data_IF_451140697540
#
_entry.id   IF_451140697540
#
_cell.length_a   1.000
_cell.length_b   1.000
_cell.length_c   1.000
_cell.angle_alpha   90.00
_cell.angle_beta   90.00
_cell.angle_gamma   90.00
#
_symmetry.space_group_name_H-M   'P 1'
#
loop_
_entity.id
_entity.type
_entity.pdbx_description
1 polymer ?
#
# COMPACT_ATOMS: atom_id res chain seq x y z
N UNK A 1 -12.95 -30.97 -11.04
CA UNK A 1 -13.22 -29.50 -11.31
C UNK A 1 -13.36 -28.42 -9.71
N UNK A 2 -14.25 -29.29 -8.48
CA UNK A 2 -14.06 -28.91 -7.47
C UNK A 2 -12.90 -28.72 -6.68
N UNK A 3 -12.17 -29.80 -6.71
CA UNK A 3 -10.34 -29.69 -6.04
C UNK A 3 -9.68 -28.96 -6.87
N UNK A 4 -9.77 -28.98 -8.16
CA UNK A 4 -8.74 -28.27 -9.04
C UNK A 4 -9.17 -26.34 -7.82
N UNK A 5 -10.25 -26.16 -8.14
CA UNK A 5 -10.93 -24.65 -7.22
C UNK A 5 -10.21 -24.84 -5.99
N UNK A 6 -10.54 -25.48 -5.38
CA UNK A 6 -9.76 -25.53 -4.39
C UNK A 6 -8.78 -25.69 -4.02
N UNK A 7 -7.50 -26.15 -4.58
CA UNK A 7 -6.56 -25.93 -4.85
C UNK A 7 -5.82 -24.20 -4.85
N UNK A 8 -6.25 -24.43 -5.89
CA UNK A 8 -6.32 -22.77 -6.72
C UNK A 8 -6.02 -21.48 -5.98
N UNK A 9 -7.41 -21.98 -4.73
CA UNK A 9 -7.77 -20.57 -3.75
C UNK A 9 -6.91 -20.86 -2.52
N UNK A 10 -6.74 -22.11 -2.24
CA UNK A 10 -5.59 -22.41 -1.19
C UNK A 10 -4.16 -22.16 -1.72
N UNK A 11 -3.93 -21.92 -2.72
CA UNK A 11 -2.41 -21.77 -3.37
C UNK A 11 -2.34 -19.82 -3.40
N UNK A 12 -3.22 -19.44 -4.24
CA UNK A 12 -3.68 -18.17 -4.09
C UNK A 12 -3.45 -17.17 -3.03
N UNK A 13 -4.19 -18.00 -1.71
CA UNK A 13 -4.32 -17.57 -0.19
C UNK A 13 -2.61 -17.49 0.40
N UNK A 14 -1.67 -18.83 -0.22
CA UNK A 14 -0.96 -18.68 0.17
C UNK A 14 0.27 -18.07 -0.15
N UNK A 15 -0.14 -17.92 -1.73
CA UNK A 15 1.18 -16.42 -2.15
C UNK A 15 0.87 -15.35 -1.93
N UNK A 16 -0.95 -14.64 -1.30
CA UNK A 16 -0.70 -13.70 -0.56
C UNK A 16 -0.74 -13.78 0.88
N UNK A 17 -0.46 -14.53 1.04
CA UNK A 17 0.30 -14.42 2.99
C UNK A 17 1.55 -13.69 2.57
N UNK A 18 2.35 -14.84 1.68
CA UNK A 18 4.09 -14.27 1.36
C UNK A 18 4.01 -12.95 1.42
N UNK A 19 3.28 -12.69 0.24
CA UNK A 19 3.40 -11.16 -0.28
C UNK A 19 3.16 -9.84 1.13
N UNK A 20 1.75 -10.66 1.56
CA UNK A 20 2.00 -9.66 2.89
C UNK A 20 3.16 -9.52 3.53
N UNK A 21 3.60 -11.02 4.30
CA UNK A 21 4.66 -10.85 4.98
C UNK A 21 5.95 -10.01 3.82
N UNK A 22 6.33 -9.89 2.77
CA UNK A 22 7.27 -8.78 2.29
C UNK A 22 6.81 -7.48 2.13
N UNK A 23 5.25 -7.23 2.36
CA UNK A 23 5.37 -5.90 2.62
C UNK A 23 5.71 -5.65 4.14
N UNK A 24 4.96 -6.50 4.78
CA UNK A 24 5.19 -6.29 6.23
C UNK A 24 6.60 -5.77 6.89
N UNK A 25 7.82 -6.75 6.40
CA UNK A 25 9.33 -6.39 6.24
C UNK A 25 9.62 -5.53 5.68
N UNK A 26 9.22 -4.86 4.52
CA UNK A 26 9.81 -3.80 3.68
C UNK A 26 9.07 -2.64 3.96
N UNK A 27 7.72 -2.68 4.55
CA UNK A 27 7.28 -1.03 5.04
C UNK A 27 7.86 -0.85 6.38
N UNK A 28 8.61 0.09 6.35
CA UNK A 28 9.83 0.40 7.91
C UNK A 28 8.41 1.88 8.00
N UNK A 29 7.45 2.18 8.00
CA UNK A 29 6.95 3.55 8.12
C UNK A 29 5.46 3.58 9.33
N UNK A 30 5.86 4.51 9.73
CA UNK A 30 4.67 5.02 11.08
C UNK A 30 3.33 4.47 10.73
N UNK A 31 2.96 4.56 9.03
CA UNK A 31 1.47 4.17 8.12
C UNK A 31 1.53 2.54 8.72
N UNK A 32 1.84 2.01 8.92
CA UNK A 32 1.70 0.50 9.00
C UNK A 32 0.23 0.48 9.43
N UNK A 33 -1.06 0.28 8.30
CA UNK A 33 -2.22 -0.04 8.40
C UNK A 33 -2.62 -1.72 8.45
N UNK A 34 -3.16 -2.53 9.14
CA UNK A 34 -3.24 -4.10 9.39
C UNK A 34 -4.07 -4.23 8.55
N UNK A 35 -5.18 -3.01 8.46
CA UNK A 35 -6.33 -3.11 7.24
C UNK A 35 -6.25 -3.51 5.96
N UNK A 36 -4.94 -2.74 5.73
CA UNK A 36 -4.14 -3.13 4.24
C UNK A 36 -3.60 -4.33 3.99
N UNK A 37 -3.31 -5.12 5.05
CA UNK A 37 -2.90 -6.53 4.91
C UNK A 37 -3.98 -7.55 4.67
N UNK A 38 -4.69 -7.36 5.20
CA UNK A 38 -6.06 -7.90 4.54
C UNK A 38 -6.75 -7.44 3.53
N UNK A 39 -6.60 -6.64 3.17
CA UNK A 39 -7.20 -5.58 1.81
C UNK A 39 -6.38 -6.58 0.66
N UNK A 40 -4.90 -6.77 0.79
CA UNK A 40 -3.92 -7.37 -0.10
C UNK A 40 -4.70 -9.14 -0.07
N UNK A 41 -4.70 -9.93 0.91
CA UNK A 41 -5.16 -10.83 1.09
C UNK A 41 -6.42 -11.19 0.21
N UNK A 42 -7.41 -10.34 1.05
CA UNK A 42 -8.69 -10.72 0.12
C UNK A 42 -9.06 -10.28 -1.63
N UNK A 43 -8.53 -9.34 -2.22
CA UNK A 43 -8.09 -8.66 -2.71
C UNK A 43 -7.64 -10.17 -3.97
N UNK A 44 -6.38 -10.75 -3.89
CA UNK A 44 -5.88 -11.68 -4.52
C UNK A 44 -7.25 -12.87 -4.56
N UNK A 45 -7.68 -13.44 -3.43
CA UNK A 45 -8.53 -14.36 -3.87
C UNK A 45 -9.80 -13.96 -4.46
N UNK A 46 -10.30 -12.43 -4.34
CA UNK A 46 -11.58 -12.53 -4.98
C UNK A 46 -11.19 -12.56 -6.61
N UNK A 47 -9.95 -11.77 -7.00
CA UNK A 47 -9.46 -11.60 -8.59
C UNK A 47 -9.29 -13.08 -8.76
N UNK A 48 -8.79 -13.81 -7.61
CA UNK A 48 -8.53 -15.46 -8.13
C UNK A 48 -10.28 -16.25 -8.64
N UNK A 49 -11.15 -15.89 -7.96
CA UNK A 49 -12.44 -16.19 -7.77
C UNK A 49 -13.01 -15.59 -9.59
N UNK A 50 -12.66 -14.69 -9.51
CA UNK A 50 -13.06 -13.59 -10.74
C UNK A 50 -12.65 -14.64 -12.41
N UNK A 51 -11.49 -14.74 -12.22
CA UNK A 51 -11.08 -15.40 -13.46
C UNK A 51 -11.12 -16.60 -13.53
N UNK A 52 -11.37 -17.30 -12.44
CA UNK A 52 -11.99 -18.96 -12.69
C UNK A 52 -13.69 -18.47 -12.69
N UNK A 53 -14.27 -18.04 -12.78
CA UNK A 53 -15.68 -17.69 -12.99
C UNK A 53 -15.53 -17.16 -14.47
N UNK A 54 -14.57 -16.43 -14.88
CA UNK A 54 -14.78 -16.15 -16.05
C UNK A 54 -14.55 -17.09 -17.46
N UNK A 55 -13.76 -18.18 -16.62
CA UNK A 55 -13.42 -19.11 -17.67
C UNK A 55 -12.68 -18.69 -19.18
N UNK A 56 -12.72 -20.02 -20.45
CA UNK A 56 -12.62 -19.31 -21.53
C UNK A 56 -13.25 -18.56 -22.04
N UNK A 57 -14.37 -17.98 -21.33
CA UNK A 57 -15.67 -17.42 -22.57
C UNK A 57 -15.13 -16.01 -22.26
N UNK A 58 -14.78 -15.05 -23.49
CA UNK A 58 -14.37 -13.83 -23.83
C UNK A 58 -15.55 -12.42 -23.03
N UNK A 59 -17.22 -13.13 -23.46
CA UNK A 59 -17.88 -12.33 -23.36
C UNK A 59 -18.11 -11.99 -21.84
N UNK A 60 -18.04 -12.62 -21.29
CA UNK A 60 -18.08 -12.95 -19.86
C UNK A 60 -16.64 -12.07 -18.92
N UNK A 61 -15.69 -12.82 -19.77
CA UNK A 61 -14.88 -11.61 -19.64
C UNK A 61 -14.80 -9.88 -19.39
N UNK A 62 -15.35 -9.50 -20.48
CA UNK A 62 -15.49 -8.29 -20.64
C UNK A 62 -16.90 -7.66 -20.00
N UNK A 63 -17.86 -8.64 -19.76
CA UNK A 63 -18.66 -7.85 -18.89
C UNK A 63 -18.03 -7.78 -17.28
N UNK A 64 -17.45 -8.41 -16.63
CA UNK A 64 -16.38 -8.40 -15.42
C UNK A 64 -16.02 -7.20 -15.50
N UNK A 65 -14.75 -6.86 -16.20
CA UNK A 65 -14.17 -5.48 -17.17
C UNK A 65 -15.09 -4.40 -16.78
N UNK A 66 -16.07 -4.24 -17.44
CA UNK A 66 -17.21 -3.88 -17.41
C UNK A 66 -17.69 -3.35 -16.10
N UNK A 67 -18.18 -4.33 -15.24
CA UNK A 67 -18.57 -4.11 -14.09
C UNK A 67 -17.24 -2.92 -13.01
N UNK A 68 -16.22 -3.77 -13.13
CA UNK A 68 -15.26 -3.17 -12.53
C UNK A 68 -14.23 -1.89 -12.91
N UNK A 69 -15.03 -1.48 -14.21
CA UNK A 69 -15.05 -0.03 -14.23
C UNK A 69 -15.95 0.67 -13.51
N UNK A 70 -16.88 0.53 -13.13
CA UNK A 70 -17.80 1.04 -12.22
C UNK A 70 -17.40 1.12 -10.51
N UNK A 71 -16.23 0.40 -10.48
CA UNK A 71 -15.52 0.16 -8.89
C UNK A 71 -14.25 1.27 -8.80
N UNK A 72 -15.50 2.85 -8.55
CA UNK A 72 -14.58 4.17 -7.88
C UNK A 72 -13.74 4.04 -6.58
N UNK A 73 -12.79 3.56 -6.29
CA UNK A 73 -11.51 4.27 -5.24
C UNK A 73 -12.04 5.43 -5.03
N UNK A 74 -13.33 5.26 -4.02
CA UNK A 74 -13.19 6.62 -3.19
C UNK A 74 -12.34 7.42 -2.52
N UNK A 75 -11.31 6.71 -1.72
CA UNK A 75 -10.61 7.10 -0.67
C UNK A 75 -8.99 6.70 -1.46
N UNK A 76 -8.07 7.78 -1.21
CA UNK A 76 -6.78 8.19 -1.90
C UNK A 76 -5.91 7.12 -1.19
N UNK A 77 -4.95 6.48 -1.91
CA UNK A 77 -4.03 5.42 -1.46
C UNK A 77 -3.27 6.56 -0.95
N UNK A 78 -2.94 6.71 0.63
CA UNK A 78 -1.84 7.70 0.44
C UNK A 78 -0.20 7.38 -0.02
N UNK A 79 0.17 5.94 -0.11
CA UNK A 79 1.32 5.65 -0.35
C UNK A 79 1.46 5.37 -1.62
N UNK A 80 2.23 5.60 -2.72
CA UNK A 80 2.28 4.89 -4.07
C UNK A 80 3.07 3.45 -4.24
N UNK A 81 3.24 3.11 -2.81
CA UNK A 81 3.70 1.65 -2.88
C UNK A 81 2.60 0.65 -2.64
N UNK A 82 2.26 1.16 -1.70
CA UNK A 82 0.57 0.55 -1.45
C UNK A 82 -0.35 -0.04 -2.58
N UNK A 83 -0.37 0.86 -3.47
CA UNK A 83 -0.64 0.28 -5.12
C UNK A 83 0.22 -0.66 -5.38
N UNK A 84 1.13 -0.56 -5.82
CA UNK A 84 2.22 -1.51 -6.01
C UNK A 84 2.11 -3.10 -5.44
N UNK A 85 1.97 -3.14 -4.45
CA UNK A 85 2.05 -4.15 -3.84
C UNK A 85 0.17 -4.86 -3.90
N UNK A 86 -0.59 -3.97 -4.03
CA UNK A 86 -2.13 -4.20 -4.81
C UNK A 86 -2.32 -5.00 -5.63
N UNK A 87 -1.33 -3.88 -6.66
CA UNK A 87 -0.86 -4.97 -8.30
C UNK A 87 -0.62 -6.23 -8.15
N UNK A 88 0.35 -6.46 -7.48
CA UNK A 88 1.00 -7.96 -7.25
C UNK A 88 -0.05 -8.10 -6.59
N UNK A 89 -0.62 -8.17 -6.11
CA UNK A 89 -1.82 -9.43 -5.21
C UNK A 89 -2.57 -9.69 -6.71
N UNK A 90 -2.89 -8.62 -7.09
CA UNK A 90 -3.88 -8.82 -8.40
C UNK A 90 -3.57 -9.63 -9.69
N UNK A 91 -2.72 -9.34 -9.65
CA UNK A 91 -1.80 -10.16 -10.69
C UNK A 91 -1.17 -11.90 -10.33
N UNK A 92 -0.75 -11.87 -8.93
CA UNK A 92 -1.24 -13.20 -8.47
C UNK A 92 -2.34 -13.89 -8.42
N UNK A 93 -3.54 -13.42 -8.43
CA UNK A 93 -4.99 -13.65 -7.92
C UNK A 93 -4.99 -14.03 -9.28
N UNK A 94 -5.07 -13.44 -10.91
CA UNK A 94 -5.06 -13.49 -11.79
C UNK A 94 -4.35 -15.19 -12.83
N UNK A 95 -2.76 -15.09 -12.14
CA UNK A 95 -2.52 -16.25 -12.66
C UNK A 95 -2.85 -17.54 -11.74
N UNK A 96 -3.06 -17.50 -10.65
CA UNK A 96 -3.45 -18.50 -9.99
C UNK A 96 -5.31 -18.97 -10.48
N UNK A 97 -6.05 -18.19 -10.74
CA UNK A 97 -7.50 -18.46 -11.15
C UNK A 97 -7.21 -18.63 -12.89
N UNK A 98 -6.30 -18.63 -13.54
CA UNK A 98 -5.57 -18.81 -14.76
C UNK A 98 -5.54 -20.00 -14.71
N UNK A 99 -4.46 -20.90 -13.51
CA UNK A 99 -3.90 -22.04 -13.39
C UNK A 99 -2.84 -22.19 -13.67
N UNK A 100 -2.18 -20.80 -14.29
CA UNK A 100 -0.77 -20.75 -14.49
C UNK A 100 0.38 -20.49 -13.13
N UNK A 101 0.18 -21.37 -12.24
CA UNK A 101 1.14 -21.60 -11.13
C UNK A 101 2.74 -21.14 -10.98
N UNK A 102 3.09 -21.62 -11.85
CA UNK A 102 4.48 -21.40 -12.24
C UNK A 102 4.56 -19.85 -12.25
N UNK A 103 3.93 -19.04 -13.20
CA UNK A 103 4.02 -17.63 -13.10
C UNK A 103 4.02 -16.68 -11.71
N UNK A 104 2.73 -17.65 -11.18
CA UNK A 104 2.28 -16.95 -9.84
C UNK A 104 4.05 -16.98 -8.78
N UNK A 105 4.16 -17.95 -8.99
CA UNK A 105 5.70 -18.61 -8.08
C UNK A 105 6.55 -17.97 -8.05
N UNK A 106 7.00 -17.66 -9.42
CA UNK A 106 7.89 -16.99 -10.03
C UNK A 106 7.84 -15.40 -10.08
N UNK A 107 6.94 -15.22 -10.41
CA UNK A 107 6.38 -13.64 -10.24
C UNK A 107 6.16 -12.85 -8.68
N UNK A 108 5.68 -13.78 -7.92
CA UNK A 108 5.82 -13.23 -6.26
C UNK A 108 7.34 -13.69 -5.84
N UNK A 109 8.26 -14.48 -6.37
CA UNK A 109 9.42 -14.27 -5.66
C UNK A 109 10.57 -13.69 -6.18
N UNK A 110 10.39 -12.95 -7.56
CA UNK A 110 11.18 -12.04 -8.39
C UNK A 110 10.47 -10.65 -7.97
N UNK A 111 9.51 -10.42 -7.68
CA UNK A 111 8.52 -9.29 -6.93
C UNK A 111 8.84 -8.82 -5.75
N UNK A 112 9.42 -9.86 -4.57
CA UNK A 112 9.54 -10.15 -3.46
C UNK A 112 11.35 -9.19 -3.16
N UNK A 113 11.75 -10.42 -3.87
CA UNK A 113 13.42 -10.42 -3.88
C UNK A 113 13.69 -8.74 -4.12
N UNK A 114 12.78 -7.87 -5.58
CA UNK A 114 13.23 -7.05 -5.98
C UNK A 114 12.81 -6.00 -5.04
N UNK A 115 11.68 -5.91 -4.28
CA UNK A 115 11.30 -5.13 -2.82
C UNK A 115 12.20 -4.91 -1.98
N UNK A 116 12.78 -6.35 -1.56
CA UNK A 116 13.32 -6.19 -0.70
C UNK A 116 14.87 -5.90 -0.98
N UNK A 117 15.45 -5.92 -2.14
CA UNK A 117 16.89 -4.95 -2.61
C UNK A 117 16.47 -3.70 -2.94
N UNK A 118 15.46 -3.72 -2.96
CA UNK A 118 14.89 -1.74 -3.32
C UNK A 118 14.89 -1.11 -1.95
N UNK A 119 14.52 -1.95 -1.07
CA UNK A 119 14.45 -1.71 0.47
C UNK A 119 15.48 -1.47 1.25
N UNK A 120 16.33 -2.26 0.98
CA UNK A 120 17.76 -2.13 1.58
C UNK A 120 18.55 -1.68 0.47
N UNK A 121 18.18 -1.31 -0.53
CA UNK A 121 19.08 0.18 -1.04
C UNK A 121 19.37 1.67 -0.96
N UNK A 122 20.46 1.94 -1.03
CA UNK A 122 20.58 3.42 0.21
C UNK A 122 19.86 4.16 -0.86
N UNK A 123 19.54 3.62 -2.03
CA UNK A 123 18.77 4.94 -3.23
C UNK A 123 17.29 5.04 -2.79
N UNK A 124 16.63 4.29 -2.09
CA UNK A 124 15.30 4.77 -1.36
C UNK A 124 15.63 5.38 0.10
N UNK A 125 16.60 5.59 0.27
CA UNK A 125 16.75 5.81 2.19
C UNK A 125 17.24 6.91 2.12
N UNK A 126 16.60 8.24 1.39
CA UNK A 126 16.46 9.47 2.34
C UNK A 126 15.72 9.26 2.78
N UNK A 127 15.85 9.31 4.14
CA UNK A 127 15.18 9.61 5.76
C UNK A 127 15.12 11.11 5.65
N UNK A 128 14.13 11.38 4.62
CA UNK A 128 13.77 12.86 5.51
C UNK A 128 12.68 12.45 6.15
N UNK A 129 12.69 12.81 7.55
CA UNK A 129 11.74 12.89 8.47
C UNK A 129 11.11 13.87 8.27
N UNK A 130 10.07 13.80 7.34
CA UNK A 130 8.92 15.08 7.44
C UNK A 130 8.32 14.97 8.65
N UNK A 131 8.46 15.62 9.68
CA UNK A 131 7.59 15.75 11.34
C UNK A 131 6.89 16.95 10.84
N UNK A 132 5.75 16.69 10.96
CA UNK A 132 4.55 17.92 11.17
C UNK A 132 4.57 18.33 12.37
N UNK A 133 4.97 19.41 13.25
CA UNK A 133 4.68 19.55 14.67
C UNK A 133 3.81 20.60 14.69
N UNK A 134 2.97 19.91 15.23
CA UNK A 134 1.39 21.10 15.80
C UNK A 134 1.76 21.18 17.36
N UNK A 135 1.54 22.81 17.46
CA UNK A 135 2.06 22.85 19.31
C UNK A 135 0.84 24.33 18.83
N UNK A 136 0.41 24.83 20.06
CA UNK A 136 -0.57 26.08 20.51
C UNK A 136 0.43 26.72 21.29
N UNK A 137 0.57 28.26 20.96
CA UNK A 137 1.38 28.95 21.84
C UNK A 137 0.28 30.18 22.12
N UNK A 138 0.58 30.35 23.35
CA UNK A 138 -0.50 31.46 24.06
C UNK A 138 -0.21 33.07 22.96
N UNK A 139 -1.02 33.42 23.18
CA UNK A 139 -0.82 35.20 22.35
C UNK A 139 -0.12 35.86 22.91
N UNK A 140 1.02 36.00 22.75
CA UNK A 140 1.88 37.27 22.95
C UNK A 140 3.13 36.66 23.61
N UNK A 141 3.41 35.25 23.24
CA UNK A 141 4.48 34.73 24.04
C UNK A 141 5.65 35.46 23.58
N UNK A 142 6.98 35.29 24.18
CA UNK A 142 8.37 35.39 23.94
C UNK A 142 8.60 34.60 23.16
N UNK A 143 8.12 33.24 23.30
CA UNK A 143 8.69 31.76 22.69
C UNK A 143 8.65 31.81 21.38
N UNK A 144 7.87 32.41 20.46
CA UNK A 144 7.67 32.63 19.34
C UNK A 144 8.97 32.97 18.28
N UNK A 145 10.07 34.00 19.05
CA UNK A 145 10.75 34.82 18.84
C UNK A 145 11.63 33.97 18.83
N UNK A 146 11.78 33.08 20.06
CA UNK A 146 13.20 31.64 20.36
C UNK A 146 12.52 30.21 19.49
N UNK A 147 11.91 30.60 18.86
CA UNK A 147 11.62 28.50 17.79
C UNK A 147 12.74 28.29 16.83
N UNK A 148 12.84 29.62 16.04
CA UNK A 148 13.72 29.66 14.60
C UNK A 148 15.31 28.88 15.37
N UNK A 149 15.56 29.43 16.30
CA UNK A 149 17.45 29.48 17.03
C UNK A 149 17.17 27.93 17.28
N UNK A 150 15.86 26.93 18.07
CA UNK A 150 16.15 26.09 18.49
C UNK A 150 15.87 24.93 17.28
N UNK A 151 14.85 25.17 16.01
CA UNK A 151 14.57 24.34 15.46
C UNK A 151 16.09 24.29 13.98
N UNK A 152 16.65 25.36 14.22
CA UNK A 152 17.98 25.80 13.51
C UNK A 152 19.31 25.10 14.44
N UNK A 153 18.91 24.48 15.57
CA UNK A 153 20.18 23.35 15.99
C UNK A 153 19.51 22.14 16.09
N UNK A 154 18.19 21.77 15.59
CA UNK A 154 17.86 20.30 16.25
C UNK A 154 17.16 19.75 14.78
N UNK A 155 16.88 20.76 14.02
CA UNK A 155 16.30 20.32 12.39
C UNK A 155 17.23 21.08 11.40
N UNK A 156 17.50 19.87 10.46
CA UNK A 156 18.45 20.36 9.15
C UNK A 156 17.65 21.36 8.16
N UNK A 157 16.12 21.15 7.89
CA UNK A 157 15.19 22.03 7.61
C UNK A 157 13.89 22.36 8.27
N UNK A 158 13.47 23.45 8.25
CA UNK A 158 11.75 23.65 8.99
C UNK A 158 11.16 24.73 8.43
N UNK A 159 10.27 24.26 7.35
CA UNK A 159 9.21 25.20 6.62
C UNK A 159 8.31 25.62 8.11
N UNK A 160 7.78 26.94 7.98
CA UNK A 160 6.51 27.03 8.65
C UNK A 160 5.33 26.61 7.38
N UNK A 161 4.82 25.55 8.00
CA UNK A 161 3.31 25.30 7.03
C UNK A 161 2.32 26.12 6.79
N UNK A 162 1.69 26.13 7.82
CA UNK A 162 0.60 27.08 8.38
C UNK A 162 0.82 27.63 9.91
N UNK A 163 0.68 29.16 9.96
CA UNK A 163 0.51 29.68 11.27
C UNK A 163 -1.41 30.05 11.55
N UNK A 164 -1.78 29.95 12.30
CA UNK A 164 -3.44 30.32 12.45
C UNK A 164 -3.12 31.41 13.66
N UNK A 165 -3.93 32.15 13.51
CA UNK A 165 -3.93 32.84 15.18
C UNK A 165 -5.68 32.56 15.70
N UNK A 166 -5.51 31.66 16.74
CA UNK A 166 -6.71 31.65 17.34
C UNK A 166 -7.41 33.02 18.06
N UNK A 167 -8.20 33.63 16.96
CA UNK A 167 -9.02 34.44 17.10
C UNK A 167 -9.89 34.46 18.20
N UNK A 168 -9.32 34.75 19.38
CA UNK A 168 -10.94 34.79 20.86
C UNK A 168 -11.51 35.25 20.41
N UNK A 169 -12.93 34.66 20.02
CA UNK A 169 -13.83 34.87 19.81
C UNK A 169 -14.44 34.89 20.96
N UNK A 170 -15.51 36.04 21.36
CA UNK A 170 -16.62 35.78 22.85
C UNK A 170 -17.09 34.77 22.80
#
# INVERSE_FOLDING_TARGET
VATEIFYSLCFAFVLALVLANIYRWTHQGFSYQRTFIQTIVLACITVCIMIMAIGNNMARGLGILGAMAFVRFRTPIRDPRDVIFLFAALAIGISCGAQVFVVAIMGTLFFGFTAFFLSWSPWASRREFEGLLRFMLPAGSKAAGTLPEIFGQYCTASELVASREAIQGE
#
